data_IF_429919099443
#
_entry.id   IF_429919099443
#
_cell.length_a   1.000
_cell.length_b   1.000
_cell.length_c   1.000
_cell.angle_alpha   90.00
_cell.angle_beta   90.00
_cell.angle_gamma   90.00
#
_symmetry.space_group_name_H-M   'P 1'
#
loop_
_entity.id
_entity.type
_entity.pdbx_description
1 polymer ?
#
# COMPACT_ATOMS: atom_id res chain seq x y z
N UNK A 1 7.47 -13.59 -23.40
CA UNK A 1 8.17 -13.76 -22.16
C UNK A 1 9.64 -13.61 -23.00
N UNK A 2 10.33 -12.12 -23.48
CA UNK A 2 11.34 -12.16 -23.42
C UNK A 2 12.80 -11.50 -22.51
N UNK A 3 13.24 -12.60 -22.77
CA UNK A 3 14.52 -12.34 -21.36
C UNK A 3 15.61 -11.63 -22.52
N UNK A 4 15.98 -10.30 -22.04
CA UNK A 4 17.34 -9.76 -22.55
C UNK A 4 18.31 -9.88 -21.29
N UNK A 5 19.46 -10.51 -22.02
CA UNK A 5 20.73 -10.55 -21.34
C UNK A 5 21.05 -9.23 -20.92
N UNK A 6 21.20 -8.07 -20.47
CA UNK A 6 22.60 -7.23 -19.95
C UNK A 6 23.99 -7.61 -19.91
N UNK A 7 24.40 -6.40 -20.31
CA UNK A 7 25.71 -6.84 -20.43
C UNK A 7 26.79 -7.29 -19.13
N UNK A 8 26.03 -7.34 -18.16
CA UNK A 8 26.76 -7.52 -16.76
C UNK A 8 26.19 -9.07 -16.65
N UNK A 9 25.46 -9.55 -17.24
CA UNK A 9 24.62 -11.21 -17.16
C UNK A 9 23.70 -11.18 -16.07
N UNK A 10 22.95 -10.43 -15.86
CA UNK A 10 21.55 -10.17 -14.99
C UNK A 10 20.56 -10.54 -15.87
N UNK A 11 19.48 -11.35 -15.56
CA UNK A 11 18.22 -11.66 -16.18
C UNK A 11 17.32 -10.49 -15.57
N UNK A 12 17.48 -9.32 -16.69
CA UNK A 12 15.67 -8.84 -16.33
C UNK A 12 14.67 -8.87 -17.18
N UNK A 13 13.64 -8.91 -16.49
CA UNK A 13 12.29 -9.45 -17.04
C UNK A 13 11.70 -8.53 -17.34
N UNK A 14 11.44 -7.99 -18.72
CA UNK A 14 10.81 -6.82 -18.93
C UNK A 14 9.42 -7.05 -19.03
N UNK A 15 8.72 -6.74 -17.90
CA UNK A 15 7.06 -6.81 -18.14
C UNK A 15 6.78 -6.24 -19.22
N UNK A 16 6.09 -6.32 -19.51
CA UNK A 16 5.21 -6.00 -21.02
C UNK A 16 3.66 -4.81 -20.01
N UNK A 17 4.14 -3.55 -20.21
CA UNK A 17 2.86 -2.67 -19.50
C UNK A 17 2.54 -1.56 -20.71
N UNK A 18 1.24 -1.85 -20.86
CA UNK A 18 0.66 -1.34 -21.69
C UNK A 18 -0.22 0.46 -20.15
N UNK A 19 -0.23 1.25 -20.63
CA UNK A 19 -1.01 2.00 -20.03
C UNK A 19 -2.13 2.66 -20.61
N UNK A 20 -3.23 2.92 -20.37
CA UNK A 20 -4.66 3.12 -20.67
C UNK A 20 -4.91 4.14 -19.61
N UNK A 21 -6.11 5.44 -20.03
CA UNK A 21 -6.45 6.59 -19.07
C UNK A 21 -6.97 5.48 -17.81
N UNK A 22 -7.90 5.05 -17.68
CA UNK A 22 -8.43 4.35 -16.75
C UNK A 22 -7.73 2.84 -16.03
N UNK A 23 -6.61 2.46 -16.54
CA UNK A 23 -6.33 1.28 -16.50
C UNK A 23 -4.88 0.76 -16.71
N UNK A 24 -4.26 0.03 -16.14
CA UNK A 24 -2.85 -0.64 -17.01
C UNK A 24 -3.01 -1.97 -16.90
N UNK A 25 -2.04 -2.40 -18.03
CA UNK A 25 -1.94 -4.12 -18.47
C UNK A 25 -0.39 -4.46 -18.02
N UNK A 26 -0.32 -5.51 -17.05
CA UNK A 26 0.82 -5.66 -16.88
C UNK A 26 0.73 -7.27 -17.21
N UNK A 27 1.83 -7.81 -17.78
CA UNK A 27 1.78 -8.80 -18.31
C UNK A 27 0.69 -10.35 -18.89
N UNK A 28 -0.52 -9.21 -18.98
CA UNK A 28 -2.17 -9.58 -19.59
C UNK A 28 -3.18 -9.39 -18.46
N UNK A 29 -2.35 -9.44 -17.04
CA UNK A 29 -3.33 -8.68 -16.25
C UNK A 29 -4.05 -7.43 -16.14
N UNK A 30 -5.07 -7.15 -15.86
CA UNK A 30 -5.75 -5.55 -16.26
C UNK A 30 -5.69 -5.06 -14.70
N UNK A 31 -5.69 -3.88 -14.24
CA UNK A 31 -5.86 -3.22 -13.10
C UNK A 31 -6.45 -1.73 -13.57
N UNK A 32 -7.80 -1.92 -13.18
CA UNK A 32 -8.40 -0.74 -13.31
C UNK A 32 -8.04 0.42 -11.88
N UNK A 33 -8.61 1.53 -12.53
CA UNK A 33 -8.12 2.87 -11.57
C UNK A 33 -9.41 2.53 -10.48
N UNK A 34 -9.37 3.13 -9.57
CA UNK A 34 -8.40 3.15 -8.10
C UNK A 34 -7.32 1.70 -8.25
N UNK A 35 -5.98 2.03 -8.51
CA UNK A 35 -5.05 0.72 -7.71
C UNK A 35 -4.06 1.05 -7.31
N UNK A 36 -3.14 0.68 -6.56
CA UNK A 36 -2.46 0.72 -5.94
C UNK A 36 -0.83 0.39 -6.24
N UNK A 37 0.47 0.63 -6.44
CA UNK A 37 1.93 0.63 -6.91
C UNK A 37 2.46 1.12 -5.46
N UNK A 38 3.53 -0.19 -5.18
CA UNK A 38 4.19 -0.44 -4.26
C UNK A 38 5.57 -0.88 -4.53
N UNK A 39 6.34 0.05 -4.27
CA UNK A 39 7.69 -0.81 -4.23
C UNK A 39 8.02 -2.20 -3.66
N UNK A 40 9.23 -3.13 -4.62
CA UNK A 40 9.01 -4.44 -4.11
C UNK A 40 9.80 -4.34 -2.82
N UNK A 41 10.50 -3.03 -2.20
CA UNK A 41 11.58 -2.97 -0.77
C UNK A 41 10.29 -2.88 -0.24
N UNK A 42 10.21 -3.27 1.33
CA UNK A 42 9.27 -3.19 2.11
C UNK A 42 9.80 -1.71 3.04
N UNK A 43 10.71 -1.78 3.11
CA UNK A 43 11.68 -0.49 3.73
C UNK A 43 10.94 1.10 2.54
N UNK A 44 10.98 0.59 1.59
CA UNK A 44 10.30 2.16 0.97
C UNK A 44 8.76 2.69 0.64
N UNK A 45 8.57 3.35 1.42
CA UNK A 45 7.40 3.72 1.88
C UNK A 45 6.77 4.73 0.74
N UNK A 46 7.42 4.92 -0.53
CA UNK A 46 6.70 5.38 -1.45
C UNK A 46 5.44 4.93 -2.40
N UNK A 47 4.73 4.42 -1.85
CA UNK A 47 3.28 3.70 -2.29
C UNK A 47 2.51 5.00 -3.00
N UNK A 48 2.01 4.62 -3.90
CA UNK A 48 1.16 5.41 -5.43
C UNK A 48 -0.20 4.67 -5.46
N UNK A 49 -1.33 5.28 -5.16
CA UNK A 49 -2.32 5.53 -5.48
C UNK A 49 -2.93 6.13 -6.63
N UNK A 50 -3.34 5.79 -8.04
CA UNK A 50 -3.58 6.21 -9.33
C UNK A 50 -5.12 6.31 -8.86
N UNK A 51 -5.90 7.27 -9.42
CA UNK A 51 -7.57 7.81 -9.69
C UNK A 51 -7.95 7.42 -10.54
N UNK A 52 -9.74 7.05 -10.85
CA UNK A 52 -9.71 7.22 -12.46
C UNK A 52 -10.14 8.94 -12.49
N UNK A 53 -9.94 8.99 -14.27
CA UNK A 53 -10.73 10.22 -14.72
C UNK A 53 -12.25 10.58 -14.06
N UNK A 54 -13.07 9.80 -13.79
CA UNK A 54 -14.14 9.83 -13.42
C UNK A 54 -14.14 10.19 -11.76
N UNK A 55 -13.32 10.55 -11.36
CA UNK A 55 -12.75 11.07 -9.96
C UNK A 55 -11.64 12.00 -10.14
N UNK A 56 -11.58 12.80 -11.09
CA UNK A 56 -10.34 13.70 -11.44
C UNK A 56 -9.24 12.94 -11.52
N UNK A 57 -9.02 11.98 -11.59
CA UNK A 57 -7.52 11.53 -11.85
C UNK A 57 -6.32 11.80 -11.14
N UNK A 58 -5.46 11.55 -11.75
CA UNK A 58 -3.89 11.96 -11.19
C UNK A 58 -3.72 10.78 -10.41
N UNK A 59 -3.42 10.72 -8.87
CA UNK A 59 -2.43 9.79 -7.87
C UNK A 59 -1.95 10.64 -6.39
N UNK A 60 -2.35 10.33 -5.24
CA UNK A 60 -2.06 9.90 -4.25
C UNK A 60 -0.60 9.35 -3.83
N UNK A 61 0.42 10.28 -3.43
CA UNK A 61 1.55 10.19 -3.33
C UNK A 61 1.72 9.55 -1.79
N UNK A 62 1.61 8.43 -1.26
CA UNK A 62 2.15 7.95 -0.14
C UNK A 62 3.62 8.46 0.28
N UNK A 63 4.32 8.73 1.83
CA UNK A 63 5.61 8.60 2.27
C UNK A 63 5.45 8.66 3.84
N UNK A 64 6.57 8.06 3.81
CA UNK A 64 6.78 8.08 5.96
C UNK A 64 6.51 9.17 6.49
N UNK A 65 5.64 9.20 7.09
CA UNK A 65 5.32 10.53 7.44
C UNK A 65 6.25 11.94 8.03
N UNK A 66 6.15 12.99 7.34
CA UNK A 66 6.33 14.21 7.96
C UNK A 66 6.05 15.24 8.19
N UNK A 67 6.36 15.25 9.64
CA UNK A 67 4.99 16.37 10.15
C UNK A 67 3.64 15.91 10.54
N UNK A 68 3.09 17.20 9.64
CA UNK A 68 1.51 16.86 9.70
C UNK A 68 1.00 15.85 8.32
N UNK A 69 2.20 15.92 7.72
CA UNK A 69 1.48 15.08 6.48
C UNK A 69 2.02 13.78 6.16
N UNK A 70 1.12 12.68 6.24
CA UNK A 70 1.31 11.35 5.34
C UNK A 70 0.90 10.86 3.86
N UNK A 71 0.60 11.79 2.95
CA UNK A 71 0.97 11.65 1.65
C UNK A 71 0.35 13.30 1.16
N UNK A 72 0.88 13.47 -0.56
CA UNK A 72 0.13 14.44 -1.43
C UNK A 72 -0.08 14.21 -2.58
N UNK A 73 -1.28 14.77 -2.70
CA UNK A 73 -1.95 14.60 -3.70
C UNK A 73 -1.51 15.23 -5.10
N UNK A 74 -1.07 14.71 -6.47
CA UNK A 74 -0.58 15.10 -7.73
C UNK A 74 -1.16 15.22 -9.00
N UNK A 75 -1.32 15.71 -10.20
CA UNK A 75 -2.09 15.67 -11.56
C UNK A 75 -1.61 14.51 -12.00
N UNK A 76 0.26 13.96 -11.82
CA UNK A 76 0.63 12.67 -12.64
C UNK A 76 -0.14 11.74 -12.02
N UNK A 77 -0.67 11.04 -13.53
CA UNK A 77 -1.62 9.89 -13.32
C UNK A 77 -1.08 8.37 -14.51
N UNK A 78 -0.07 8.77 -14.66
CA UNK A 78 1.18 7.73 -14.97
C UNK A 78 2.09 6.83 -14.40
N UNK A 79 2.28 5.21 -14.27
CA UNK A 79 2.98 4.79 -13.43
C UNK A 79 4.46 5.23 -13.29
N UNK A 80 5.19 4.56 -12.46
CA UNK A 80 6.41 4.75 -12.53
C UNK A 80 7.26 3.81 -13.22
N UNK A 81 8.00 4.20 -14.38
CA UNK A 81 8.95 3.30 -15.17
C UNK A 81 10.41 2.89 -14.67
N UNK A 82 10.84 3.29 -13.53
CA UNK A 82 12.33 3.12 -13.12
C UNK A 82 12.16 2.42 -11.72
N UNK A 83 12.33 1.32 -11.71
CA UNK A 83 12.49 0.49 -10.48
C UNK A 83 11.57 -0.58 -10.89
N UNK A 84 11.18 -1.57 -9.58
CA UNK A 84 9.97 -3.12 -9.71
C UNK A 84 9.47 -2.45 -8.72
N UNK A 85 7.89 -2.80 -9.13
CA UNK A 85 6.90 -2.35 -8.14
C UNK A 85 5.83 -3.67 -8.02
N UNK A 86 4.80 -2.98 -7.27
CA UNK A 86 3.86 -4.37 -7.21
C UNK A 86 2.56 -3.71 -7.41
N UNK A 87 1.71 -4.12 -7.88
CA UNK A 87 0.27 -3.67 -8.89
C UNK A 87 -0.72 -4.77 -7.79
N UNK A 88 -1.37 -3.66 -7.33
CA UNK A 88 -2.73 -4.62 -6.15
C UNK A 88 -4.27 -3.70 -6.73
N UNK A 89 -5.21 -4.17 -6.51
CA UNK A 89 -6.45 -3.52 -6.68
C UNK A 89 -6.87 -2.75 -5.34
N UNK A 90 -7.41 -1.29 -5.58
CA UNK A 90 -7.28 -0.56 -4.43
C UNK A 90 -9.13 -0.97 -3.40
N UNK A 91 -8.00 -1.53 -2.64
CA UNK A 91 -9.60 -1.87 -1.51
C UNK A 91 -10.47 -0.48 -0.99
N UNK A 92 -11.54 -0.74 -1.36
CA UNK A 92 -12.25 0.32 -0.68
C UNK A 92 -12.58 -0.24 0.64
N UNK A 93 -12.23 1.12 1.42
CA UNK A 93 -12.54 1.47 2.95
C UNK A 93 -13.31 2.49 3.84
N UNK A 94 -13.73 2.69 4.64
CA UNK A 94 -14.60 3.93 5.59
C UNK A 94 -13.59 4.78 5.77
N UNK A 95 -12.22 4.80 5.31
CA UNK A 95 -10.94 5.86 5.16
C UNK A 95 -9.72 5.34 6.33
N UNK A 96 -10.15 4.52 6.84
CA UNK A 96 -9.19 3.93 8.35
C UNK A 96 -8.82 2.77 7.56
N UNK A 97 -6.90 2.69 8.64
CA UNK A 97 -6.79 1.52 8.67
C UNK A 97 -6.21 1.09 9.89
N UNK A 98 -6.99 -0.37 9.81
CA UNK A 98 -6.78 -1.10 10.93
C UNK A 98 -5.32 -1.84 11.15
N UNK A 99 -4.64 -1.28 12.18
CA UNK A 99 -3.56 -1.60 12.76
C UNK A 99 -3.22 -2.85 13.79
N UNK A 100 -2.93 -3.87 13.48
CA UNK A 100 -2.66 -4.89 14.34
C UNK A 100 -1.24 -5.16 14.78
N UNK A 101 -1.13 -5.59 15.98
CA UNK A 101 0.07 -5.78 16.90
C UNK A 101 -0.34 -6.74 17.63
N UNK A 102 0.03 -7.93 17.22
CA UNK A 102 0.51 -9.37 18.16
C UNK A 102 1.50 -9.66 19.22
N UNK A 103 1.36 -10.83 20.34
CA UNK A 103 2.12 -11.08 21.33
C UNK A 103 1.80 -12.04 21.30
N UNK A 104 2.57 -13.30 20.89
CA UNK A 104 2.60 -14.02 20.32
C UNK A 104 1.23 -14.41 19.54
N UNK A 105 0.91 -16.17 19.20
CA UNK A 105 -0.15 -16.42 18.43
C UNK A 105 -2.09 -15.85 19.34
N UNK A 106 -1.91 -15.99 20.52
CA UNK A 106 -3.02 -16.36 21.43
C UNK A 106 -3.93 -14.62 21.57
N UNK A 107 -2.91 -13.54 21.39
CA UNK A 107 -2.57 -11.84 21.68
C UNK A 107 -2.78 -11.40 20.49
N UNK A 108 -3.42 -10.40 20.34
CA UNK A 108 -3.69 -9.16 19.47
C UNK A 108 -4.03 -8.00 19.98
N UNK A 109 -3.51 -7.10 19.97
CA UNK A 109 -4.45 -5.56 19.87
C UNK A 109 -4.65 -4.83 18.86
N UNK A 110 -5.46 -4.28 18.80
CA UNK A 110 -5.97 -3.49 17.44
C UNK A 110 -6.82 -2.14 17.32
N UNK A 111 -5.98 -1.25 16.67
CA UNK A 111 -6.59 0.56 16.55
C UNK A 111 -6.45 0.91 15.54
N UNK A 112 -7.64 1.20 14.67
CA UNK A 112 -7.64 1.95 13.38
C UNK A 112 -7.03 3.90 13.59
N UNK A 113 -6.46 4.06 12.83
CA UNK A 113 -6.04 5.18 11.67
C UNK A 113 -6.42 5.58 10.03
N UNK A 114 -6.60 7.15 10.57
CA UNK A 114 -7.11 7.88 9.14
C UNK A 114 -6.12 7.24 8.36
N UNK A 115 -6.54 6.81 6.97
CA UNK A 115 -5.85 5.97 5.95
C UNK A 115 -5.10 7.12 5.03
N UNK A 116 -3.66 7.17 5.05
CA UNK A 116 -2.67 8.01 4.23
C UNK A 116 -3.57 8.07 2.46
N UNK A 117 -4.40 7.36 2.43
CA UNK A 117 -5.23 7.20 1.07
C UNK A 117 -6.16 8.55 0.54
N UNK A 118 -6.31 9.26 1.87
CA UNK A 118 -7.07 10.06 1.54
C UNK A 118 -6.81 11.90 1.41
N UNK A 119 -6.48 12.03 2.59
CA UNK A 119 -5.60 13.83 2.02
C UNK A 119 -4.64 14.19 2.38
N UNK A 120 -4.16 12.70 2.78
CA UNK A 120 -2.72 13.21 3.66
C UNK A 120 -2.34 13.93 4.69
N UNK A 121 -3.26 14.48 5.57
CA UNK A 121 -3.26 15.33 6.78
C UNK A 121 -3.24 14.20 7.90
N UNK A 122 -2.83 14.10 8.58
CA UNK A 122 -1.94 13.88 10.02
C UNK A 122 -3.19 14.39 11.70
N UNK A 123 -4.09 13.41 12.01
CA UNK A 123 -5.07 14.10 12.68
C UNK A 123 -4.14 13.95 14.04
N UNK A 124 -4.74 14.75 14.82
CA UNK A 124 -3.77 14.82 16.12
C UNK A 124 -4.88 15.84 17.06
N UNK A 125 -4.61 14.90 18.50
CA UNK A 125 -5.23 15.24 19.64
C UNK A 125 -4.46 16.31 20.23
N UNK A 126 -5.04 17.00 21.53
CA UNK A 126 -4.57 18.08 22.11
C UNK A 126 -3.26 18.10 23.04
N UNK A 127 -2.65 16.95 23.21
CA UNK A 127 -1.19 16.58 23.47
C UNK A 127 -0.40 16.45 21.94
N UNK A 128 -0.80 16.46 20.48
CA UNK A 128 0.03 16.35 19.27
C UNK A 128 0.05 14.64 19.31
N UNK A 129 -0.39 14.11 19.62
CA UNK A 129 -0.29 12.66 19.26
C UNK A 129 -1.28 12.66 18.51
N UNK A 130 -1.18 11.39 17.32
CA UNK A 130 -1.63 10.80 16.04
C UNK A 130 -2.73 10.42 16.65
N UNK A 131 -4.23 10.98 16.37
CA UNK A 131 -5.83 10.24 16.55
C UNK A 131 -5.83 8.79 16.70
N UNK A 132 -6.34 7.87 17.20
CA UNK A 132 -6.58 6.58 16.99
C UNK A 132 -7.86 6.00 17.30
N UNK A 133 -8.34 4.82 16.85
CA UNK A 133 -9.76 4.30 17.37
C UNK A 133 -9.66 3.09 17.87
N UNK A 134 -10.42 2.62 18.94
CA UNK A 134 -10.56 1.53 19.46
C UNK A 134 -11.05 0.51 18.59
N UNK A 135 -10.33 -0.89 18.11
CA UNK A 135 -10.83 -1.47 17.00
C UNK A 135 -11.13 -3.09 17.60
N UNK A 136 -11.91 -3.85 17.70
CA UNK A 136 -12.64 -4.99 18.69
C UNK A 136 -12.25 -5.98 17.37
N UNK A 137 -10.83 -6.82 17.06
CA UNK A 137 -11.15 -8.35 16.15
C UNK A 137 -12.23 -9.37 16.36
N UNK A 138 -12.78 -9.03 14.56
CA UNK A 138 -13.63 -10.40 14.50
C UNK A 138 -12.49 -11.99 14.69
N UNK A 139 -13.15 -12.40 14.89
CA UNK A 139 -13.33 -14.35 15.06
C UNK A 139 -12.21 -14.38 13.80
N UNK A 140 -12.66 -14.02 12.82
CA UNK A 140 -11.65 -14.28 11.15
C UNK A 140 -10.44 -13.40 11.81
N UNK A 141 -10.45 -11.92 12.17
CA UNK A 141 -9.42 -11.32 11.90
C UNK A 141 -8.16 -11.59 13.22
N UNK A 142 -8.77 -12.18 13.83
CA UNK A 142 -7.98 -13.27 15.45
C UNK A 142 -7.46 -14.25 14.29
N UNK A 143 -7.88 -14.78 13.62
CA UNK A 143 -7.24 -16.10 13.01
C UNK A 143 -6.33 -15.81 12.08
N UNK A 144 -6.57 -14.41 11.43
CA UNK A 144 -5.59 -14.00 10.48
C UNK A 144 -4.42 -13.40 10.87
N UNK A 145 -4.82 -12.73 11.99
CA UNK A 145 -3.14 -12.31 12.96
C UNK A 145 -2.54 -13.23 13.63
N UNK A 146 -3.14 -14.56 14.23
CA UNK A 146 -2.39 -15.14 14.53
C UNK A 146 -1.74 -16.24 13.51
N UNK A 147 -2.45 -16.60 12.51
CA UNK A 147 -1.59 -17.34 11.24
C UNK A 147 -0.53 -16.39 10.82
N UNK A 148 -0.53 -15.25 10.56
CA UNK A 148 0.32 -13.93 10.37
C UNK A 148 1.82 -13.99 11.51
N UNK A 149 1.34 -14.13 13.08
CA UNK A 149 2.30 -14.03 13.89
C UNK A 149 2.93 -15.55 13.83
N UNK A 150 2.42 -16.87 13.95
CA UNK A 150 2.91 -18.02 13.05
C UNK A 150 3.82 -17.96 11.82
N UNK A 151 3.07 -17.47 10.83
CA UNK A 151 3.92 -17.91 9.59
C UNK A 151 5.25 -16.93 9.71
N UNK A 152 5.47 -15.82 10.14
CA UNK A 152 6.63 -15.16 10.39
C UNK A 152 7.45 -15.63 11.24
N UNK A 153 7.25 -16.31 12.18
CA UNK A 153 7.63 -16.10 13.56
C UNK A 153 8.21 -15.32 14.67
N UNK A 154 6.95 -14.58 15.17
CA UNK A 154 6.66 -13.09 15.86
C UNK A 154 7.05 -13.65 16.92
N UNK A 155 8.30 -13.55 17.59
CA UNK A 155 8.02 -13.97 19.27
C UNK A 155 8.99 -14.74 19.56
N UNK A 156 8.26 -16.30 18.77
CA UNK A 156 10.12 -17.23 18.62
C UNK A 156 11.22 -16.85 18.52
N UNK A 157 11.61 -16.90 20.13
CA UNK A 157 12.83 -16.57 20.48
C UNK A 157 14.06 -18.43 20.60
#
# INVERSE_FOLDING_TARGET
MEIEQNFYGTWTTLSNVIEQDDQIEIDGEIFHKPFVEKPVSAENHDVYIYFPLSAGGGSQRLFRKIGSRSSVYTSENNIRKDGSYIYEEFMPTDGTDVKVYTVGAEYAHAEARKSPGLDGKVDRDEFGKEVRYPVILRADEKLIAMKICLAFKVNEK
#
